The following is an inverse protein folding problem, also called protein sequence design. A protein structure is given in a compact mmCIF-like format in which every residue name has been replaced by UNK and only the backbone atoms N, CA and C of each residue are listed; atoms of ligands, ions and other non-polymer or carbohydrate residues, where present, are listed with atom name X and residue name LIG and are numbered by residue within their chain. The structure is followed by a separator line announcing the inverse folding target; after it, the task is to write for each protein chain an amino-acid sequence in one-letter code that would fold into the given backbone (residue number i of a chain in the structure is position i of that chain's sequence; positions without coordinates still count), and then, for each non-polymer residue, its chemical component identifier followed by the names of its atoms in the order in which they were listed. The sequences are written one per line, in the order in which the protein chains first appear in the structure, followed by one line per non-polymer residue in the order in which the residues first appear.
data_IF_840588593784
#
_entry.id   IF_840588593784
#
_cell.length_a   1.000
_cell.length_b   1.000
_cell.length_c   1.000
_cell.angle_alpha   90.00
_cell.angle_beta   90.00
_cell.angle_gamma   90.00
#
_symmetry.space_group_name_H-M   'P 1'
#
loop_
_entity.id
_entity.type
_entity.pdbx_description
1 polymer ?
#
# COMPACT_ATOMS: atom_id res chain seq x y z
N UNK A 1 15.99 -3.59 4.98
CA UNK A 1 15.85 -3.55 3.75
C UNK A 1 16.70 -2.32 3.22
N UNK A 2 17.39 -2.96 1.26
CA UNK A 2 17.23 -1.95 1.04
C UNK A 2 16.64 -1.30 -0.55
N UNK A 3 16.53 -0.11 -1.08
CA UNK A 3 15.63 -0.04 -2.00
C UNK A 3 16.52 -0.78 -3.47
N UNK A 4 17.86 -0.45 -3.30
CA UNK A 4 18.51 -1.42 -4.26
C UNK A 4 18.01 -2.63 -4.56
N UNK A 5 17.92 -3.19 -3.49
CA UNK A 5 17.37 -4.94 -3.50
C UNK A 5 16.55 -5.40 -4.05
N UNK A 6 15.62 -4.48 -3.14
CA UNK A 6 13.94 -4.56 -3.62
C UNK A 6 13.65 -3.85 -5.06
N UNK A 7 14.31 -2.96 -5.86
CA UNK A 7 14.00 -3.26 -7.31
C UNK A 7 14.54 -4.33 -8.15
N UNK A 8 15.62 -4.78 -7.49
CA UNK A 8 15.96 -6.46 -8.32
C UNK A 8 15.16 -7.36 -8.14
N UNK A 9 14.54 -7.35 -6.93
CA UNK A 9 13.62 -8.42 -6.67
C UNK A 9 12.57 -7.98 -7.16
N UNK A 10 11.49 -7.48 -7.20
CA UNK A 10 10.74 -6.64 -8.23
C UNK A 10 10.90 -6.83 -10.02
N UNK A 11 12.22 -6.72 -10.34
CA UNK A 11 12.63 -6.74 -11.84
C UNK A 11 12.37 -8.60 -12.23
N UNK A 12 12.72 -9.34 -11.05
CA UNK A 12 12.77 -10.40 -11.46
C UNK A 12 11.60 -11.05 -10.94
N UNK A 13 10.54 -11.08 -10.14
CA UNK A 13 9.22 -11.21 -9.59
C UNK A 13 8.08 -10.51 -10.33
N UNK A 14 8.39 -9.71 -11.46
CA UNK A 14 7.24 -8.61 -12.12
C UNK A 14 6.52 -9.61 -13.00
N UNK A 15 7.26 -10.51 -13.91
CA UNK A 15 6.31 -11.65 -14.74
C UNK A 15 5.40 -12.48 -13.86
N UNK A 16 5.97 -12.76 -12.43
CA UNK A 16 5.16 -13.81 -11.69
C UNK A 16 3.85 -13.62 -10.65
N UNK A 17 4.31 -11.93 -10.52
CA UNK A 17 3.81 -10.71 -9.52
C UNK A 17 2.44 -11.26 -9.78
N UNK A 18 2.10 -10.39 -10.80
CA UNK A 18 0.64 -10.80 -11.79
C UNK A 18 -0.67 -11.71 -11.20
N UNK A 19 -0.13 -13.09 -11.39
CA UNK A 19 -0.23 -13.99 -11.65
C UNK A 19 -0.54 -14.83 -9.70
N UNK A 20 0.30 -14.50 -8.90
CA UNK A 20 0.25 -14.25 -7.70
C UNK A 20 -0.78 -13.62 -6.68
N UNK A 21 -0.41 -12.26 -7.31
CA UNK A 21 -1.34 -11.67 -6.09
C UNK A 21 -2.30 -10.48 -7.03
N UNK A 22 -2.81 -11.04 -7.91
CA UNK A 22 -3.57 -10.02 -8.80
C UNK A 22 -4.90 -11.32 -9.04
N UNK A 23 -4.79 -12.35 -8.75
CA UNK A 23 -5.53 -13.67 -8.71
C UNK A 23 -5.50 -14.23 -7.35
N UNK A 24 -7.12 -15.38 -7.90
CA UNK A 24 -7.40 -16.04 -6.59
C UNK A 24 -7.20 -15.67 -5.12
N UNK A 25 -6.87 -15.91 -4.24
CA UNK A 25 -7.61 -15.28 -2.51
C UNK A 25 -6.96 -13.97 -2.95
N UNK A 26 -6.23 -12.83 -3.12
CA UNK A 26 -5.84 -11.67 -3.15
C UNK A 26 -6.72 -10.92 -3.97
N UNK A 27 -7.02 -11.55 -5.24
CA UNK A 27 -7.80 -10.71 -5.96
C UNK A 27 -9.59 -10.54 -5.33
N UNK A 28 -10.03 -11.68 -4.33
CA UNK A 28 -10.86 -11.38 -3.43
C UNK A 28 -10.71 -10.49 -2.62
N UNK A 29 -9.48 -10.38 -1.62
CA UNK A 29 -8.67 -9.39 -0.66
C UNK A 29 -8.97 -8.39 -1.36
N UNK A 30 -8.83 -7.70 -2.07
CA UNK A 30 -8.55 -6.68 -2.80
C UNK A 30 -9.85 -5.85 -3.30
N UNK A 31 -10.86 -6.93 -3.88
CA UNK A 31 -12.50 -6.61 -3.98
C UNK A 31 -12.99 -6.32 -2.35
N UNK A 32 -12.67 -7.09 -1.28
CA UNK A 32 -13.15 -7.03 -0.39
C UNK A 32 -12.94 -5.67 0.29
N UNK A 33 -11.76 -5.51 0.54
CA UNK A 33 -11.22 -3.99 0.73
C UNK A 33 -11.85 -2.97 -0.25
N UNK A 34 -11.94 -2.67 -1.46
CA UNK A 34 -12.47 -1.79 -2.08
C UNK A 34 -14.05 -1.80 -2.35
N UNK A 35 -14.83 -2.74 -2.04
CA UNK A 35 -16.20 -2.85 -2.27
C UNK A 35 -17.08 -1.67 -1.49
N UNK A 36 -16.55 -1.89 -0.55
CA UNK A 36 -17.40 -0.69 0.57
C UNK A 36 -16.66 1.42 0.21
N UNK A 37 -15.85 0.94 -0.38
CA UNK A 37 -15.39 2.38 -1.12
C UNK A 37 -16.25 3.28 -1.65
N UNK A 38 -16.26 4.70 -1.14
CA UNK A 38 -16.65 5.61 -2.12
C UNK A 38 -16.04 6.76 -2.37
N UNK A 39 -15.75 7.11 -3.47
CA UNK A 39 -14.93 8.53 -3.90
C UNK A 39 -15.94 10.20 -4.02
N UNK A 40 -15.59 10.66 -3.95
CA UNK A 40 -16.63 11.52 -4.73
C UNK A 40 -16.39 12.73 -5.89
N UNK A 41 -16.13 12.91 -6.70
CA UNK A 41 -15.95 13.50 -8.18
C UNK A 41 -14.88 14.69 -7.61
N UNK A 42 -14.16 14.62 -8.54
CA UNK A 42 -13.02 15.56 -8.20
C UNK A 42 -11.88 15.57 -7.13
N UNK A 43 -12.21 14.55 -6.51
CA UNK A 43 -11.34 14.20 -5.25
C UNK A 43 -10.19 13.73 -5.71
N UNK A 44 -8.84 14.27 -4.89
CA UNK A 44 -7.78 13.80 -5.78
C UNK A 44 -7.04 12.44 -4.53
N UNK A 45 -6.78 11.55 -5.40
CA UNK A 45 -6.03 10.10 -5.04
C UNK A 45 -4.58 9.82 -5.46
N UNK A 46 -3.69 9.69 -4.06
CA UNK A 46 -2.46 9.02 -4.33
C UNK A 46 -2.38 7.78 -4.34
N UNK A 47 -2.23 6.96 -5.29
CA UNK A 47 -1.37 5.22 -4.96
C UNK A 47 -0.44 5.56 -4.77
N UNK A 48 0.19 5.15 -3.38
CA UNK A 48 1.36 4.78 -2.89
C UNK A 48 1.93 3.17 -3.39
N UNK A 49 2.82 2.71 -4.01
CA UNK A 49 3.36 1.56 -4.16
C UNK A 49 1.91 0.97 -5.33
N UNK A 50 1.72 1.36 -6.47
CA UNK A 50 0.90 1.04 -7.48
C UNK A 50 0.89 -0.21 -7.93
N UNK A 51 2.31 -0.68 -8.01
CA UNK A 51 2.64 -2.34 -8.56
C UNK A 51 2.32 -2.23 -9.98
N UNK A 52 1.35 -3.12 -9.98
CA UNK A 52 1.10 -3.48 -11.90
C UNK A 52 -0.35 -2.99 -11.84
N UNK A 53 -0.83 -1.91 -11.24
CA UNK A 53 -2.38 -1.54 -10.87
C UNK A 53 -3.34 -2.12 -10.78
N UNK A 54 -3.43 -3.27 -9.91
CA UNK A 54 -4.36 -3.79 -9.57
C UNK A 54 -5.50 -3.51 -8.82
N UNK A 55 -5.23 -2.72 -8.24
CA UNK A 55 -6.20 -1.50 -7.49
C UNK A 55 -6.73 -0.98 -8.54
N UNK A 56 -6.34 -0.19 -9.45
CA UNK A 56 -6.95 1.10 -9.86
C UNK A 56 -8.10 0.38 -10.85
N UNK A 57 -8.16 -0.87 -11.07
CA UNK A 57 -9.15 -1.99 -11.85
C UNK A 57 -10.38 -1.89 -10.95
N UNK A 58 -9.98 -1.59 -9.57
CA UNK A 58 -11.22 -2.09 -8.35
C UNK A 58 -11.81 -0.82 -8.08
N UNK A 59 -11.32 0.49 -8.94
CA UNK A 59 -12.12 2.53 -8.46
C UNK A 59 -13.11 2.42 -9.61
N UNK A 60 -13.97 2.91 -9.84
CA UNK A 60 -14.26 3.73 -10.42
C UNK A 60 -13.61 5.60 -10.59
N UNK A 61 -12.90 5.38 -11.93
CA UNK A 61 -12.10 6.43 -11.67
C UNK A 61 -12.15 7.24 -12.73
N UNK A 62 -13.60 7.24 -13.73
CA UNK A 62 -14.13 8.80 -14.00
C UNK A 62 -14.58 9.81 -12.96
N UNK A 63 -14.22 10.75 -13.30
CA UNK A 63 -13.89 12.08 -12.53
C UNK A 63 -13.04 12.51 -11.15
N UNK A 64 -12.13 11.34 -11.12
CA UNK A 64 -11.14 11.21 -10.20
C UNK A 64 -10.01 12.08 -11.08
N UNK A 65 -8.96 12.56 -9.63
CA UNK A 65 -7.86 12.96 -10.19
C UNK A 65 -6.65 12.18 -9.54
N UNK A 66 -5.95 11.01 -10.24
CA UNK A 66 -5.21 9.89 -10.17
C UNK A 66 -4.12 10.34 -9.83
N UNK A 67 -3.06 10.10 -9.15
CA UNK A 67 -1.50 10.18 -9.32
C UNK A 67 -1.31 8.33 -8.81
N UNK A 68 0.07 8.24 -9.41
CA UNK A 68 0.21 6.58 -9.01
C UNK A 68 1.59 6.57 -8.84
N UNK A 69 2.70 6.62 -7.68
CA UNK A 69 3.85 6.09 -7.77
C UNK A 69 4.20 4.66 -7.43
N UNK A 70 5.29 4.64 -8.20
CA UNK A 70 6.11 3.48 -7.46
C UNK A 70 7.79 2.97 -7.80
N UNK A 71 8.45 2.82 -6.73
CA UNK A 71 10.20 2.57 -6.95
C UNK A 71 10.36 2.09 -8.44
N UNK A 72 9.73 1.08 -8.97
CA UNK A 72 9.73 0.05 -9.83
C UNK A 72 9.44 1.02 -11.62
N UNK A 73 9.73 1.45 -12.25
CA UNK A 73 10.03 2.03 -13.60
C UNK A 73 8.81 0.70 -14.28
N UNK A 74 9.60 -0.15 -14.01
CA UNK A 74 8.73 -1.83 -14.71
C UNK A 74 7.77 -2.05 -14.62
N UNK A 75 7.16 -1.34 -13.16
CA UNK A 75 5.80 -1.95 -12.65
C UNK A 75 4.95 -0.83 -12.99
N UNK A 76 5.10 0.42 -13.40
CA UNK A 76 4.90 1.78 -13.73
C UNK A 76 4.39 1.50 -14.85
N UNK A 77 5.21 0.84 -15.34
CA UNK A 77 4.98 0.51 -17.52
C UNK A 77 3.56 0.03 -17.69
N UNK A 78 3.66 -1.59 -16.79
CA UNK A 78 2.52 -2.69 -16.96
C UNK A 78 1.20 -1.63 -16.22
N UNK A 79 1.43 -0.95 -15.09
CA UNK A 79 0.21 -0.55 -14.63
C UNK A 79 -0.33 0.92 -15.63
N UNK A 80 0.48 1.70 -16.08
CA UNK A 80 -0.04 2.90 -17.12
C UNK A 80 -0.34 1.87 -18.80
N UNK A 81 -0.31 0.81 -19.33
CA UNK A 81 -0.33 -0.03 -20.14
C UNK A 81 -2.04 -0.53 -19.97
N UNK A 82 -2.42 -1.27 -18.70
CA UNK A 82 -3.65 -1.00 -18.20
C UNK A 82 -5.01 -0.12 -18.31
N UNK A 83 -4.17 1.03 -17.91
CA UNK A 83 -4.81 2.37 -17.74
C UNK A 83 -5.29 3.48 -18.82
N UNK A 84 -4.77 2.91 -19.99
CA UNK A 84 -4.72 3.73 -21.45
C UNK A 84 -6.10 4.65 -21.75
N UNK A 85 -7.28 4.40 -20.94
CA UNK A 85 -8.45 5.49 -21.13
C UNK A 85 -8.87 6.56 -20.12
N UNK A 86 -7.68 6.52 -18.73
CA UNK A 86 -7.87 7.47 -17.64
C UNK A 86 -6.92 8.02 -17.61
N UNK A 87 -6.86 9.51 -17.17
CA UNK A 87 -6.38 10.45 -16.67
C UNK A 87 -5.43 10.39 -15.65
N UNK A 88 -4.82 9.69 -15.88
CA UNK A 88 -3.51 9.03 -14.10
C UNK A 88 -2.48 9.71 -14.85
N UNK A 89 -1.75 10.28 -13.42
CA UNK A 89 -0.50 10.92 -13.59
C UNK A 89 0.80 9.62 -12.77
N UNK A 90 1.68 9.05 -13.68
CA UNK A 90 2.63 7.78 -13.03
C UNK A 90 3.86 8.92 -12.98
N UNK A 91 4.29 8.38 -11.63
CA UNK A 91 5.77 8.92 -11.38
C UNK A 91 6.50 7.77 -10.73
N UNK A 92 7.70 7.75 -11.33
CA UNK A 92 9.03 6.50 -10.15
C UNK A 92 9.06 7.19 -9.09
N UNK A 93 8.70 6.90 -7.94
CA UNK A 93 9.11 7.74 -6.44
C UNK A 93 9.11 6.78 -5.47
N UNK A 94 10.23 6.98 -4.55
CA UNK A 94 10.15 6.29 -3.25
C UNK A 94 8.79 6.65 -2.21
N UNK A 95 8.16 5.86 -1.86
CA UNK A 95 7.17 6.07 -0.68
C UNK A 95 7.35 6.41 0.34
N UNK A 96 8.38 6.63 0.81
CA UNK A 96 9.62 7.22 2.10
C UNK A 96 10.12 8.73 1.58
N UNK A 97 9.70 9.10 -0.14
CA UNK A 97 10.53 10.29 0.01
C UNK A 97 9.36 11.00 -0.82
N UNK A 98 8.40 11.60 -0.90
CA UNK A 98 7.06 11.92 -1.73
C UNK A 98 7.40 13.48 -2.36
N UNK A 99 7.84 13.62 -3.24
CA UNK A 99 8.14 14.82 -3.81
C UNK A 99 6.85 16.00 -3.62
N UNK A 100 5.93 15.78 -3.42
CA UNK A 100 4.47 16.42 -3.14
C UNK A 100 4.61 17.30 -2.37
N UNK A 101 3.62 18.15 -2.38
CA UNK A 101 3.13 19.40 -1.40
C UNK A 101 2.84 19.02 0.01
N UNK A 102 2.31 19.56 0.82
CA UNK A 102 1.62 19.28 2.26
C UNK A 102 0.11 18.83 1.55
N UNK A 103 -0.62 18.28 2.43
CA UNK A 103 -2.34 18.45 1.84
C UNK A 103 -2.65 18.47 1.03
N UNK A 104 -2.00 17.97 -0.51
CA UNK A 104 -2.13 17.53 -1.88
C UNK A 104 -3.66 16.77 -2.22
N UNK A 105 -3.59 16.07 -1.15
CA UNK A 105 -3.76 14.63 -1.63
C UNK A 105 -5.47 14.41 -0.77
N UNK A 106 -6.77 13.94 -0.75
CA UNK A 106 -8.07 14.01 -0.39
C UNK A 106 -8.01 11.99 0.48
N UNK A 107 -7.42 11.76 -0.61
CA UNK A 107 -6.90 9.88 -0.19
C UNK A 107 -5.77 9.11 -0.95
N UNK A 108 -5.26 8.53 0.09
CA UNK A 108 -3.93 7.97 -0.01
C UNK A 108 -4.71 6.52 -0.29
N UNK A 109 -4.07 5.55 -1.16
CA UNK A 109 -4.43 4.34 -1.12
C UNK A 109 -2.42 3.60 -1.32
N UNK A 110 -2.82 2.75 0.05
CA UNK A 110 -1.96 1.94 0.62
C UNK A 110 -1.51 0.56 0.61
N UNK A 111 -1.33 -0.67 -0.62
CA UNK A 111 -1.95 -1.70 -0.84
C UNK A 111 -0.49 -2.39 -0.97
N UNK A 112 0.20 -3.43 0.46
CA UNK A 112 1.28 -4.23 0.19
C UNK A 112 2.85 -3.29 0.06
N UNK A 113 2.48 -2.54 0.72
CA UNK A 113 3.70 -1.37 0.55
C UNK A 113 4.67 -1.09 2.03
N UNK A 114 3.71 -1.21 2.75
CA UNK A 114 4.54 -1.07 4.16
C UNK A 114 5.38 -2.01 4.95
N UNK A 115 4.46 -3.02 4.42
CA UNK A 115 5.78 -4.54 4.32
C UNK A 115 6.83 -4.67 4.12
N UNK A 116 6.68 -3.70 2.88
CA UNK A 116 7.92 -3.87 1.46
C UNK A 116 9.14 -2.75 1.90
N UNK A 117 8.72 -1.79 2.19
CA UNK A 117 9.26 -0.55 2.22
C UNK A 117 10.50 -0.65 3.59
N UNK A 118 12.00 -0.56 3.60
CA UNK A 118 12.93 -0.39 4.82
C UNK A 118 12.47 0.34 5.99
N UNK A 119 11.77 1.38 5.64
CA UNK A 119 11.24 2.60 6.86
C UNK A 119 10.19 2.49 6.58
N UNK A 120 9.06 2.23 7.35
CA UNK A 120 7.44 1.55 6.97
C UNK A 120 6.79 3.21 7.78
N UNK A 121 7.62 3.29 9.11
CA UNK A 121 7.51 5.09 9.56
C UNK A 121 7.53 5.86 8.63
N UNK A 122 8.96 6.20 7.94
CA UNK A 122 8.88 7.49 6.97
C UNK A 122 7.58 7.65 5.97
N UNK A 123 7.50 5.98 5.50
CA UNK A 123 6.57 5.53 4.48
C UNK A 123 4.94 6.75 4.71
N UNK A 124 4.61 5.97 6.44
CA UNK A 124 3.51 7.00 7.01
C UNK A 124 3.55 7.91 7.11
N UNK A 125 4.55 8.64 7.16
CA UNK A 125 4.93 10.29 7.76
C UNK A 125 4.97 11.04 6.70
N UNK A 126 5.27 10.19 5.42
CA UNK A 126 5.04 10.78 3.92
C UNK A 126 3.37 11.18 3.99
N UNK A 127 3.16 9.68 3.89
CA UNK A 127 1.47 9.72 3.81
C UNK A 127 0.62 10.80 4.20
N UNK A 128 0.92 11.06 5.83
CA UNK A 128 0.73 12.14 6.54
C UNK A 128 0.62 13.46 6.51
N UNK A 129 1.76 13.43 5.41
CA UNK A 129 2.58 14.79 5.09
C UNK A 129 1.58 15.42 4.12
N UNK A 130 1.22 14.48 3.22
CA UNK A 130 0.70 14.66 1.94
C UNK A 130 -0.69 14.89 1.86
N UNK A 131 -1.55 14.23 3.06
CA UNK A 131 -2.37 14.18 3.20
C UNK A 131 -3.30 14.96 3.55
N UNK A 132 -4.40 15.77 2.99
CA UNK A 132 -5.31 17.00 3.66
C UNK A 132 -5.73 16.82 4.78
N UNK A 133 -6.16 17.37 5.83
CA UNK A 133 -6.80 17.86 6.98
C UNK A 133 -8.10 16.95 6.27
N UNK A 134 -8.87 16.31 7.03
CA UNK A 134 -10.08 15.41 7.02
C UNK A 134 -9.67 14.30 5.61
N UNK A 135 -8.60 14.50 5.21
CA UNK A 135 -8.46 13.13 4.00
C UNK A 135 -8.48 11.35 4.73
N UNK A 136 -8.50 10.48 4.56
CA UNK A 136 -7.87 9.41 4.74
C UNK A 136 -6.89 8.70 3.91
N UNK A 137 -6.62 7.56 4.65
CA UNK A 137 -5.17 6.69 3.91
C UNK A 137 -5.99 5.32 4.52
N UNK A 138 -5.78 4.48 3.31
CA UNK A 138 -6.66 3.14 2.85
C UNK A 138 -5.47 2.13 2.59
N UNK A 139 -5.55 1.30 4.20
CA UNK A 139 -4.06 0.49 3.58
C UNK A 139 -4.67 -0.90 4.03
N UNK A 140 -3.82 -1.92 2.71
CA UNK A 140 -4.25 -2.85 2.75
C UNK A 140 -2.89 -3.92 2.74
N UNK A 141 -2.68 -4.32 3.32
CA UNK A 141 -1.45 -4.78 4.02
C UNK A 141 -1.06 -6.01 4.84
N UNK A 142 -0.04 -6.03 5.24
CA UNK A 142 0.40 -7.82 6.23
C UNK A 142 1.23 -7.01 7.29
N UNK A 143 0.40 -7.18 8.41
CA UNK A 143 0.61 -6.86 9.79
C UNK A 143 0.77 -8.24 10.90
N UNK A 144 1.82 -8.20 11.55
CA UNK A 144 2.01 -9.38 12.59
C UNK A 144 0.62 -9.43 13.29
N UNK A 145 -0.58 -10.41 13.99
CA UNK A 145 -1.37 -10.15 14.86
C UNK A 145 -1.25 -9.22 15.93
N UNK A 146 -2.19 -9.07 16.57
CA UNK A 146 -2.61 -8.06 17.73
C UNK A 146 -1.64 -8.90 18.79
N UNK A 147 -2.82 -9.89 19.08
CA UNK A 147 -2.54 -10.48 20.40
C UNK A 147 -1.45 -11.63 20.18
N UNK A 148 -1.37 -12.48 19.13
CA UNK A 148 -0.51 -13.67 19.09
C UNK A 148 0.71 -13.28 18.97
N UNK A 149 1.99 -13.61 19.93
CA UNK A 149 3.08 -13.86 19.29
C UNK A 149 3.33 -14.80 18.35
N UNK A 150 4.49 -14.24 17.43
CA UNK A 150 4.62 -15.05 16.47
C UNK A 150 5.17 -16.21 16.54
N UNK A 151 4.34 -17.08 16.18
CA UNK A 151 5.03 -18.74 16.85
C UNK A 151 6.65 -19.09 16.41
N UNK A 152 6.86 -19.97 16.99
CA UNK A 152 8.33 -19.67 17.22
C UNK A 152 9.04 -19.80 15.88
N UNK A 153 8.46 -20.92 15.23
CA UNK A 153 8.78 -21.00 13.67
C UNK A 153 8.51 -20.29 12.72
N UNK A 154 7.48 -19.07 13.25
CA UNK A 154 7.65 -17.84 12.30
C UNK A 154 8.82 -16.56 12.86
N UNK A 155 9.29 -16.66 13.68
CA UNK A 155 10.68 -16.07 14.02
C UNK A 155 11.65 -16.69 13.45
N UNK A 156 12.32 -17.90 12.82
CA UNK A 156 13.02 -18.53 12.69
C UNK A 156 12.70 -18.21 11.15
N UNK A 157 11.74 -17.97 10.50
CA UNK A 157 11.62 -17.95 9.10
C UNK A 157 11.79 -17.09 8.43
N UNK A 158 11.42 -15.84 9.52
CA UNK A 158 11.00 -14.31 9.10
C UNK A 158 13.03 -13.62 8.66
N UNK A 159 14.35 -13.72 9.04
CA UNK A 159 14.73 -13.27 8.37
C UNK A 159 15.29 -13.50 6.82
N UNK A 160 14.54 -15.03 6.61
CA UNK A 160 14.34 -15.63 5.03
C UNK A 160 13.31 -15.18 4.48
N UNK A 161 12.33 -14.38 4.98
CA UNK A 161 11.39 -14.21 3.95
C UNK A 161 11.70 -12.82 3.49
N UNK A 162 12.27 -11.86 4.75
CA UNK A 162 12.91 -10.29 5.04
C UNK A 162 14.00 -10.43 3.44
N UNK A 163 14.69 -11.59 3.08
CA UNK A 163 15.57 -11.34 1.93
C UNK A 163 14.86 -11.92 0.48
N UNK A 164 13.41 -12.01 0.56
CA UNK A 164 12.64 -11.71 -0.62
C UNK A 164 11.69 -10.55 -0.67
N UNK A 165 12.45 -9.45 0.12
CA UNK A 165 11.85 -8.32 0.18
C UNK A 165 10.69 -7.93 1.13
N UNK A 166 9.95 -8.84 1.96
CA UNK A 166 8.67 -8.41 2.71
C UNK A 166 8.94 -8.91 4.34
N UNK A 167 8.55 -8.08 5.36
CA UNK A 167 8.47 -8.40 6.34
C UNK A 167 7.09 -8.92 7.34
N UNK A 168 6.98 -10.18 8.00
CA UNK A 168 5.88 -10.79 8.07
C UNK A 168 6.04 -10.62 9.96
N UNK A 169 7.22 -9.98 10.27
CA UNK A 169 6.98 -9.30 11.93
C UNK A 169 6.79 -7.71 12.12
N UNK A 170 6.17 -7.38 11.35
CA UNK A 170 5.57 -5.92 11.01
C UNK A 170 4.36 -5.55 11.91
N UNK A 171 4.57 -4.57 12.82
CA UNK A 171 3.15 -4.68 14.04
C UNK A 171 2.77 -3.18 13.46
N UNK A 172 1.65 -2.78 13.41
CA UNK A 172 0.79 -1.74 12.75
C UNK A 172 1.15 -0.75 13.89
N UNK A 173 0.59 -1.25 15.16
CA UNK A 173 0.64 -0.56 16.06
C UNK A 173 1.77 0.26 16.51
N UNK A 174 3.11 -0.39 16.22
CA UNK A 174 4.26 0.45 16.29
C UNK A 174 4.72 1.09 15.55
N UNK A 175 4.17 1.21 14.48
CA UNK A 175 4.16 2.39 13.36
C UNK A 175 3.38 3.32 13.60
N UNK A 176 2.11 3.17 14.28
CA UNK A 176 1.21 4.06 13.87
C UNK A 176 1.23 4.76 15.39
N UNK A 177 1.88 4.24 16.10
CA UNK A 177 1.82 5.16 18.00
C UNK A 177 2.06 6.43 18.42
N UNK A 178 3.09 6.64 16.73
CA UNK A 178 3.94 7.99 17.02
C UNK A 178 2.80 9.04 16.36
N UNK A 179 1.76 8.77 15.62
CA UNK A 179 0.65 9.33 15.09
C UNK A 179 -0.74 9.62 15.60
N UNK A 180 -0.75 9.12 16.72
CA UNK A 180 -1.80 9.25 17.27
C UNK A 180 -2.61 10.19 17.48
N UNK A 181 -1.62 11.30 17.84
CA UNK A 181 -2.03 12.30 18.37
C UNK A 181 -3.01 13.10 16.82
N UNK A 182 -2.08 13.07 15.40
CA UNK A 182 -2.78 13.79 14.05
C UNK A 182 -3.65 12.72 13.29
N UNK A 183 -3.47 11.49 13.90
CA UNK A 183 -4.06 10.54 12.52
C UNK A 183 -4.93 9.77 14.39
N UNK A 184 -6.03 9.31 13.28
CA UNK A 184 -7.30 8.22 13.87
C UNK A 184 -7.56 7.02 13.30
N UNK A 185 -7.71 5.90 13.68
CA UNK A 185 -8.07 4.58 13.02
C UNK A 185 -9.73 4.20 13.08
N UNK A 186 -10.13 4.67 11.86
CA UNK A 186 -11.42 4.45 11.67
C UNK A 186 -12.06 3.33 11.66
N UNK A 187 -11.33 2.19 10.95
CA UNK A 187 -11.26 0.87 10.68
C UNK A 187 -10.13 0.12 10.83
N UNK A 188 -10.27 -1.35 11.21
CA UNK A 188 -9.36 -1.94 11.36
C UNK A 188 -9.77 -3.30 11.37
N UNK A 189 -9.71 -4.03 10.45
CA UNK A 189 -10.31 -5.66 10.11
C UNK A 189 -9.89 -6.54 9.56
N UNK A 190 -9.94 -7.83 9.84
CA UNK A 190 -9.32 -9.14 9.03
C UNK A 190 -9.70 -8.82 7.82
N UNK A 191 -8.85 -9.41 6.82
CA UNK A 191 -9.36 -9.50 5.66
C UNK A 191 -8.84 -11.24 4.88
N UNK A 192 -7.42 -11.63 5.36
CA UNK A 192 -7.58 -13.01 4.99
C UNK A 192 -6.05 -13.57 5.87
N UNK A 193 -5.89 -14.82 5.69
CA UNK A 193 -5.17 -15.16 6.66
C UNK A 193 -5.16 -15.06 8.08
N UNK A 194 -6.06 -15.56 8.54
CA UNK A 194 -6.53 -15.31 10.14
C UNK A 194 -5.98 -13.68 10.87
N UNK A 195 -6.53 -12.80 9.99
CA UNK A 195 -5.84 -11.79 9.93
C UNK A 195 -4.78 -10.86 9.90
N UNK A 196 -3.76 -11.77 9.25
CA UNK A 196 -2.57 -11.00 8.75
C UNK A 196 -2.40 -9.79 8.14
N UNK A 197 -3.74 -10.23 6.90
CA UNK A 197 -3.64 -9.23 6.17
C UNK A 197 -5.04 -8.36 6.24
N UNK A 198 -5.01 -7.43 6.81
CA UNK A 198 -5.72 -6.36 7.38
C UNK A 198 -6.15 -4.76 6.72
N UNK A 199 -7.41 -4.33 6.12
CA UNK A 199 -7.59 -3.67 5.78
C UNK A 199 -7.84 -1.91 6.92
N UNK A 200 -7.15 -1.26 6.70
CA UNK A 200 -7.27 0.17 8.02
C UNK A 200 -7.27 0.60 7.28
N UNK A 201 -8.35 1.94 7.79
CA UNK A 201 -8.50 2.59 7.18
C UNK A 201 -8.23 4.04 8.37
N UNK A 202 -7.13 4.99 7.66
CA UNK A 202 -6.83 6.42 8.80
C UNK A 202 -7.17 7.82 8.59
N UNK A 203 -8.11 8.38 9.57
CA UNK A 203 -8.45 10.11 9.67
C UNK A 203 -7.17 10.65 9.57
N UNK A 204 -7.07 11.97 9.25
CA UNK A 204 -6.51 12.56 9.68
C UNK A 204 -7.05 14.09 10.06
#
# INVERSE_FOLDING_TARGET
MNNSWNQVIYKVWSPIYDRFFNSGLFLQARKQVFNDLSFKQGQKLLFVGVGTGADLELIDRESLDITAIDLSGDMLKKASSKSSNASIQFFQMDAQKLLFKDESYDVIIASLILSVVPEPKECLKEMERVLKNNGKIIIFDKFAPKEKQLPFFKRIVRPVVRIFGTDIGLYFENIFHKYSDTLTVDEDVPIMLDGMYRKIIIRK
#
